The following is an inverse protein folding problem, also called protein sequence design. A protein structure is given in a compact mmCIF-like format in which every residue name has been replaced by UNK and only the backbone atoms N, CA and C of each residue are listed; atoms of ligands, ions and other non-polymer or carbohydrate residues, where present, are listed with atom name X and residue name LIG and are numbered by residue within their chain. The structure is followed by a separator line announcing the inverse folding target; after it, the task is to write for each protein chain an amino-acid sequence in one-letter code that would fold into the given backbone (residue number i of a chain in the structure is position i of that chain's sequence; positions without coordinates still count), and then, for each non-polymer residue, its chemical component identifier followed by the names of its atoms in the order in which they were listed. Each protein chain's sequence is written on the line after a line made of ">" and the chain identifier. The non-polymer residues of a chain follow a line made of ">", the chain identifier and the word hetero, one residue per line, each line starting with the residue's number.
data_IF_392897972278
#
_entry.id   IF_392897972278
#
_cell.length_a   1.000
_cell.length_b   1.000
_cell.length_c   1.000
_cell.angle_alpha   90.00
_cell.angle_beta   90.00
_cell.angle_gamma   90.00
#
_symmetry.space_group_name_H-M   'P 1'
#
loop_
_entity.id
_entity.type
_entity.pdbx_description
1 polymer ?
#
# COMPACT_ATOMS: atom_id res chain seq x y z
N UNK A 1 38.97 -52.94 49.19
CA UNK A 1 38.99 -51.18 48.60
C UNK A 1 38.40 -51.17 47.39
N UNK A 2 37.16 -50.10 47.08
CA UNK A 2 36.92 -50.56 46.02
C UNK A 2 36.61 -49.14 45.12
N UNK A 3 37.32 -48.51 44.66
CA UNK A 3 36.95 -46.96 44.11
C UNK A 3 36.08 -46.67 43.26
N UNK A 4 34.99 -45.64 43.88
CA UNK A 4 34.13 -45.58 42.66
C UNK A 4 34.15 -44.68 41.38
N UNK A 5 34.04 -44.93 40.12
CA UNK A 5 34.28 -44.38 39.14
C UNK A 5 33.02 -43.15 38.87
N UNK A 6 33.26 -41.85 38.94
CA UNK A 6 32.45 -40.87 38.64
C UNK A 6 32.22 -40.87 37.22
N UNK A 7 31.27 -40.97 36.77
CA UNK A 7 30.68 -40.71 35.56
C UNK A 7 30.29 -39.42 35.19
N UNK A 8 30.84 -38.47 34.50
CA UNK A 8 30.80 -37.64 34.10
C UNK A 8 29.73 -37.04 33.02
N UNK A 9 28.50 -36.97 33.35
CA UNK A 9 27.57 -36.77 32.28
C UNK A 9 27.56 -34.97 31.62
N UNK A 10 28.66 -35.27 30.29
CA UNK A 10 28.57 -33.97 29.33
C UNK A 10 26.97 -33.13 28.50
N UNK A 11 26.66 -32.59 29.65
CA UNK A 11 24.73 -31.66 28.73
C UNK A 11 25.55 -31.27 27.47
N UNK A 12 25.25 -32.08 26.84
CA UNK A 12 25.29 -30.76 25.32
C UNK A 12 24.14 -30.30 25.42
N UNK A 13 24.39 -28.90 25.49
CA UNK A 13 23.08 -27.81 25.36
C UNK A 13 23.21 -27.61 24.12
N UNK A 14 22.23 -27.91 23.19
CA UNK A 14 21.12 -28.02 21.78
C UNK A 14 21.40 -26.73 22.11
N UNK A 15 22.09 -25.89 21.26
CA UNK A 15 21.52 -24.37 21.37
C UNK A 15 20.56 -24.41 20.25
N UNK A 16 19.36 -24.06 20.15
CA UNK A 16 18.11 -23.98 19.71
C UNK A 16 18.86 -22.89 18.62
N UNK A 17 19.52 -22.41 17.53
CA UNK A 17 19.21 -21.22 16.45
C UNK A 17 18.00 -20.85 15.94
N UNK A 18 16.80 -20.30 16.91
CA UNK A 18 15.54 -19.72 15.86
C UNK A 18 15.87 -18.73 14.94
N UNK A 19 15.61 -19.07 13.92
CA UNK A 19 14.93 -18.42 13.00
C UNK A 19 14.01 -17.51 13.12
N UNK A 20 14.31 -16.50 13.83
CA UNK A 20 13.52 -15.14 14.07
C UNK A 20 13.35 -14.30 13.19
N UNK A 21 12.41 -14.83 11.56
CA UNK A 21 11.61 -13.93 11.06
C UNK A 21 11.35 -12.81 11.82
N UNK A 22 12.07 -11.69 11.34
CA UNK A 22 11.73 -10.25 11.87
C UNK A 22 9.77 -10.38 11.37
N UNK A 23 9.26 -9.70 12.30
CA UNK A 23 8.00 -9.87 11.22
C UNK A 23 7.94 -8.51 10.95
N UNK A 24 7.14 -8.59 9.36
CA UNK A 24 7.62 -7.68 8.59
C UNK A 24 6.86 -6.55 9.32
N UNK A 25 7.51 -5.43 9.78
CA UNK A 25 6.97 -4.53 10.63
C UNK A 25 6.17 -3.65 9.22
N UNK A 26 4.75 -3.37 9.44
CA UNK A 26 3.77 -2.31 8.60
C UNK A 26 4.81 -1.18 9.11
N UNK A 27 5.62 -0.70 8.46
CA UNK A 27 5.64 0.72 8.93
C UNK A 27 4.47 1.99 8.19
N UNK A 28 4.31 2.25 9.59
CA UNK A 28 3.55 3.03 9.40
C UNK A 28 3.44 4.67 8.72
N UNK A 29 2.56 4.72 7.47
CA UNK A 29 3.12 6.51 6.99
C UNK A 29 4.33 6.88 7.45
N UNK A 30 5.46 7.59 6.91
CA UNK A 30 5.99 8.56 7.68
C UNK A 30 5.66 9.97 7.38
N UNK A 31 5.57 10.73 8.24
CA UNK A 31 4.79 12.23 8.52
C UNK A 31 4.88 12.97 7.53
N UNK A 32 6.44 12.86 7.14
CA UNK A 32 6.64 13.72 6.19
C UNK A 32 6.09 13.15 4.54
N UNK A 33 5.35 12.00 4.84
CA UNK A 33 4.85 11.75 3.61
C UNK A 33 3.21 11.68 3.42
N UNK A 34 2.84 11.66 5.05
CA UNK A 34 1.16 12.58 5.23
C UNK A 34 1.13 13.86 5.08
N UNK A 35 2.33 14.44 5.45
CA UNK A 35 2.46 16.30 5.14
C UNK A 35 2.34 16.73 3.49
N UNK A 36 2.87 15.53 2.96
CA UNK A 36 3.49 15.64 1.31
C UNK A 36 1.97 16.15 0.50
N UNK A 37 2.05 17.44 0.21
CA UNK A 37 0.76 17.98 -0.83
C UNK A 37 1.70 17.44 -2.17
N UNK A 38 0.45 17.27 -2.99
CA UNK A 38 0.42 16.90 -4.49
C UNK A 38 0.54 18.06 -5.28
N UNK A 39 1.97 18.36 -5.90
CA UNK A 39 2.43 19.21 -6.90
C UNK A 39 1.93 19.46 -8.25
N UNK A 40 0.80 18.52 -8.38
CA UNK A 40 -0.01 18.43 -10.07
C UNK A 40 -1.41 19.01 -9.43
N UNK A 41 -1.01 20.23 -10.03
CA UNK A 41 -2.67 20.81 -10.05
C UNK A 41 -3.65 20.08 -10.77
N UNK A 42 -4.70 20.28 -9.77
CA UNK A 42 -5.88 19.34 -10.51
C UNK A 42 -6.58 20.08 -10.91
N UNK A 43 -6.03 19.55 -12.70
CA UNK A 43 -7.38 19.98 -13.79
C UNK A 43 -7.44 19.02 -14.58
N UNK A 44 -7.88 19.47 -15.85
CA UNK A 44 -8.92 18.68 -16.64
C UNK A 44 -7.63 17.89 -17.30
N UNK A 45 -6.40 17.90 -17.84
CA UNK A 45 -5.11 17.00 -18.39
C UNK A 45 -4.86 16.50 -17.39
N UNK A 46 -4.30 16.97 -16.18
CA UNK A 46 -4.04 16.15 -15.24
C UNK A 46 -5.14 14.84 -14.49
N UNK A 47 -5.98 15.09 -14.67
CA UNK A 47 -7.30 13.73 -14.17
C UNK A 47 -7.34 13.00 -15.22
N UNK A 48 -7.51 13.61 -16.72
CA UNK A 48 -7.77 12.64 -17.85
C UNK A 48 -6.02 11.68 -17.63
N UNK A 49 -5.04 12.22 -17.71
CA UNK A 49 -3.58 11.36 -17.68
C UNK A 49 -3.73 10.45 -16.15
N UNK A 50 -4.31 10.93 -15.16
CA UNK A 50 -4.35 9.98 -14.17
C UNK A 50 -5.47 8.75 -14.42
N UNK A 51 -6.49 8.88 -15.14
CA UNK A 51 -7.67 7.97 -15.31
C UNK A 51 -6.80 7.18 -16.51
N UNK A 52 -5.82 7.71 -17.94
CA UNK A 52 -5.15 6.86 -18.37
C UNK A 52 -4.16 5.78 -18.07
N UNK A 53 -3.22 6.38 -16.73
CA UNK A 53 -2.59 5.76 -16.09
C UNK A 53 -3.21 4.90 -15.22
N UNK A 54 -4.23 4.94 -14.34
CA UNK A 54 -4.90 4.12 -13.66
C UNK A 54 -5.43 2.68 -14.34
N UNK A 55 -5.84 3.01 -15.63
CA UNK A 55 -6.51 2.17 -16.34
C UNK A 55 -5.17 0.83 -16.85
N UNK A 56 -3.47 1.47 -17.20
CA UNK A 56 -2.62 0.88 -17.73
C UNK A 56 -1.77 0.11 -16.83
N UNK A 57 -2.45 0.51 -15.47
CA UNK A 57 -1.27 -0.09 -14.23
C UNK A 57 -2.28 -0.64 -13.38
N UNK A 58 -3.33 -1.71 -13.82
CA UNK A 58 -3.84 -2.27 -13.45
C UNK A 58 -4.70 -2.85 -12.38
N UNK A 59 -4.57 -0.97 -12.42
CA UNK A 59 -5.62 -0.51 -10.91
C UNK A 59 -6.84 -1.35 -10.91
N UNK A 60 -7.23 -1.03 -12.07
CA UNK A 60 -8.53 -1.81 -12.23
C UNK A 60 -9.34 -3.26 -12.14
N UNK A 61 -7.94 -4.06 -11.73
CA UNK A 61 -8.51 -4.94 -11.95
C UNK A 61 -8.69 -5.30 -10.47
N UNK A 62 -8.11 -4.74 -9.34
CA UNK A 62 -8.45 -4.89 -8.16
C UNK A 62 -9.69 -3.87 -7.96
N UNK A 63 -9.30 -2.74 -7.97
CA UNK A 63 -10.32 -1.16 -7.41
C UNK A 63 -11.49 -1.46 -8.73
N UNK A 64 -11.20 -1.77 -9.39
CA UNK A 64 -12.58 -1.74 -10.74
C UNK A 64 -12.63 -0.60 -11.58
N UNK A 65 -12.74 -0.53 -12.88
CA UNK A 65 -12.79 0.32 -14.06
C UNK A 65 -13.36 1.75 -13.62
N UNK A 66 -14.25 1.77 -12.86
CA UNK A 66 -14.69 3.42 -12.19
C UNK A 66 -14.66 3.29 -10.85
N UNK A 67 -13.54 2.56 -10.15
CA UNK A 67 -13.04 3.04 -8.67
C UNK A 67 -14.01 2.34 -7.47
N UNK A 68 -14.90 1.56 -7.91
CA UNK A 68 -16.05 0.95 -7.22
C UNK A 68 -15.41 -0.30 -6.20
N UNK A 69 -14.47 -0.39 -6.29
CA UNK A 69 -13.45 -1.54 -5.22
C UNK A 69 -14.33 -2.92 -6.19
N UNK A 70 -15.22 -3.24 -7.23
CA UNK A 70 -15.56 -4.23 -7.62
C UNK A 70 -14.38 -5.31 -9.24
N UNK A 71 -13.47 -4.67 -8.96
CA UNK A 71 -12.26 -5.30 -9.83
C UNK A 71 -12.49 -6.68 -10.10
N UNK A 72 -12.18 -7.39 -11.39
CA UNK A 72 -12.64 -8.86 -11.71
C UNK A 72 -11.66 -9.61 -10.17
N UNK A 73 -10.24 -9.28 -9.76
CA UNK A 73 -9.24 -9.72 -9.04
C UNK A 73 -9.96 -9.75 -7.87
N UNK A 74 -10.54 -8.46 -7.61
CA UNK A 74 -10.82 -8.73 -5.97
C UNK A 74 -12.04 -9.55 -6.04
N UNK A 75 -12.68 -9.86 -6.75
CA UNK A 75 -13.79 -10.70 -7.04
C UNK A 75 -12.92 -12.23 -6.84
N UNK A 76 -12.11 -12.58 -7.68
CA UNK A 76 -12.03 -14.10 -7.54
C UNK A 76 -11.04 -14.53 -6.34
N UNK A 77 -10.50 -12.89 -5.45
CA UNK A 77 -10.10 -13.53 -4.00
C UNK A 77 -10.96 -13.27 -3.33
N UNK A 78 -12.22 -13.20 -2.99
CA UNK A 78 -13.15 -12.39 -1.76
C UNK A 78 -12.73 -11.42 -1.01
N UNK A 79 -11.74 -10.39 -1.93
CA UNK A 79 -11.10 -9.42 -0.98
C UNK A 79 -12.14 -7.54 -1.26
N UNK A 80 -12.03 -7.10 0.01
CA UNK A 80 -12.95 -6.07 -0.05
C UNK A 80 -12.01 -4.98 -0.11
N UNK A 81 -12.52 -4.35 -1.56
CA UNK A 81 -11.61 -3.18 -2.14
C UNK A 81 -12.66 -1.99 -1.69
N UNK A 82 -12.20 -0.68 -1.25
CA UNK A 82 -13.23 0.25 -1.11
C UNK A 82 -13.31 0.82 -2.28
N UNK A 83 -14.70 1.62 -2.31
CA UNK A 83 -15.38 2.11 -3.52
C UNK A 83 -14.76 3.33 -3.43
N UNK A 84 -13.98 4.12 -4.06
CA UNK A 84 -13.59 5.47 -4.46
C UNK A 84 -14.69 6.58 -4.63
N UNK A 85 -15.05 5.97 -4.90
CA UNK A 85 -16.53 7.04 -5.59
C UNK A 85 -17.13 7.03 -4.19
N UNK A 86 -17.36 6.76 -3.14
CA UNK A 86 -17.66 7.03 -1.97
C UNK A 86 -16.69 8.39 -1.05
N UNK A 87 -17.14 9.48 -1.13
CA UNK A 87 -16.27 10.61 -0.58
C UNK A 87 -15.55 10.18 0.54
N UNK A 88 -16.06 9.84 1.79
CA UNK A 88 -15.89 8.98 2.64
C UNK A 88 -15.23 8.53 3.11
N UNK A 89 -14.82 7.20 2.10
CA UNK A 89 -13.42 6.30 1.99
C UNK A 89 -12.42 7.14 1.76
N UNK A 90 -12.08 8.51 0.84
CA UNK A 90 -11.19 9.29 0.43
C UNK A 90 -10.94 10.11 1.27
N UNK A 91 -11.77 10.46 2.11
CA UNK A 91 -11.62 11.74 2.99
C UNK A 91 -10.37 10.90 4.03
N UNK A 92 -9.71 9.68 4.45
CA UNK A 92 -9.24 9.34 5.55
C UNK A 92 -7.70 9.72 5.03
N UNK A 93 -7.47 9.69 3.67
CA UNK A 93 -6.42 9.88 3.41
C UNK A 93 -5.91 11.26 3.02
N UNK A 94 -4.64 11.91 3.25
CA UNK A 94 -4.64 12.88 2.56
C UNK A 94 -3.20 12.27 1.25
N UNK A 95 -3.22 13.62 0.22
CA UNK A 95 -2.71 13.00 -0.82
C UNK A 95 -1.27 12.54 -1.24
N UNK A 96 -0.58 13.15 0.26
CA UNK A 96 1.00 12.16 0.16
C UNK A 96 0.70 10.83 0.56
N UNK A 97 -0.22 10.53 1.59
CA UNK A 97 -0.41 8.99 2.25
C UNK A 97 -0.78 8.19 1.10
N UNK A 98 -2.17 8.83 -0.17
CA UNK A 98 -2.44 8.11 -1.25
C UNK A 98 -1.21 7.51 -2.07
N UNK A 99 -0.40 8.86 -2.43
CA UNK A 99 0.73 8.46 -3.00
C UNK A 99 1.43 7.72 -2.50
N UNK A 100 2.05 8.01 -1.15
CA UNK A 100 2.81 6.61 -0.77
C UNK A 100 2.38 5.41 -1.05
N UNK A 101 0.62 5.25 -0.66
CA UNK A 101 0.36 3.98 -0.40
C UNK A 101 0.37 3.06 -1.47
N UNK A 102 0.06 3.81 -2.60
CA UNK A 102 0.32 3.49 -4.38
C UNK A 102 1.78 2.96 -4.47
N UNK A 103 2.69 3.82 -4.25
CA UNK A 103 4.40 3.42 -4.76
C UNK A 103 4.62 2.00 -3.86
N UNK A 104 4.17 1.90 -2.38
CA UNK A 104 4.88 1.44 -1.82
C UNK A 104 4.26 -0.36 -1.62
N UNK A 105 2.68 -0.08 -2.16
CA UNK A 105 1.83 -0.61 -1.95
C UNK A 105 1.24 -1.21 -0.37
N UNK A 106 -0.11 -2.45 -0.21
CA UNK A 106 -0.43 -2.11 1.23
C UNK A 106 -0.76 -3.64 1.47
N UNK A 107 -0.46 -4.71 2.49
CA UNK A 107 -1.15 -5.72 2.26
C UNK A 107 -1.07 -6.78 1.09
N UNK A 108 -2.65 -6.90 0.21
CA UNK A 108 -2.57 -7.39 -1.11
C UNK A 108 -2.05 -6.20 -2.07
N UNK A 109 -2.31 -5.33 -1.47
CA UNK A 109 -1.68 -4.24 -3.03
C UNK A 109 -0.63 -4.39 -3.43
N UNK A 110 -0.25 -4.81 -4.70
CA UNK A 110 1.29 -4.16 -4.83
C UNK A 110 1.79 -3.73 -4.79
N UNK A 111 3.41 -3.11 -4.91
CA UNK A 111 3.97 -1.41 -5.11
C UNK A 111 4.06 -1.64 -6.34
N UNK A 112 3.91 -0.12 -6.76
CA UNK A 112 4.43 0.70 -7.76
C UNK A 112 5.63 0.78 -7.99
N UNK A 113 5.96 1.13 -7.05
CA UNK A 113 8.06 1.30 -7.14
C UNK A 113 8.74 0.55 -8.27
N UNK A 114 8.92 1.50 -9.19
CA UNK A 114 10.26 1.43 -10.46
C UNK A 114 8.75 0.99 -11.70
N UNK A 115 7.76 1.07 -11.52
CA UNK A 115 6.95 1.10 -12.88
C UNK A 115 6.25 2.37 -13.18
N UNK A 116 6.04 3.15 -12.03
CA UNK A 116 5.82 4.43 -12.53
C UNK A 116 6.36 5.97 -11.82
N UNK A 117 6.86 6.63 -11.93
CA UNK A 117 6.83 8.14 -11.50
C UNK A 117 6.39 8.65 -10.71
N UNK A 118 6.74 8.86 -9.61
CA UNK A 118 6.08 9.81 -8.27
C UNK A 118 4.95 10.52 -8.91
N UNK A 119 5.65 11.52 -10.01
CA UNK A 119 4.92 12.49 -10.86
C UNK A 119 3.45 11.70 -11.59
N UNK A 120 4.11 10.56 -12.17
CA UNK A 120 2.59 10.12 -12.70
C UNK A 120 1.14 9.46 -12.08
N UNK A 121 2.36 9.06 -10.34
CA UNK A 121 1.42 8.65 -9.06
C UNK A 121 0.45 9.92 -8.88
N UNK A 122 0.87 11.00 -8.82
CA UNK A 122 0.23 12.28 -8.36
C UNK A 122 -1.00 12.41 -9.73
N UNK A 123 -0.64 12.17 -10.78
CA UNK A 123 -1.87 12.37 -12.06
C UNK A 123 -3.23 11.00 -11.18
N UNK A 124 -2.64 10.29 -11.01
CA UNK A 124 -3.40 9.23 -10.25
C UNK A 124 -4.39 9.61 -9.17
N UNK A 125 -3.31 10.17 -8.20
CA UNK A 125 -4.41 11.05 -6.73
C UNK A 125 -5.15 12.03 -7.23
N UNK A 126 -5.07 12.72 -8.56
CA UNK A 126 -5.92 14.00 -8.83
C UNK A 126 -7.10 13.51 -9.70
N UNK A 127 -7.02 12.06 -10.13
CA UNK A 127 -8.50 10.96 -11.04
C UNK A 127 -9.17 10.19 -9.67
N UNK A 128 -8.41 10.04 -8.89
CA UNK A 128 -9.13 9.57 -7.60
C UNK A 128 -9.92 10.43 -6.97
N UNK A 129 -9.30 11.38 -6.85
CA UNK A 129 -10.37 12.96 -6.03
C UNK A 129 -11.05 13.33 -6.59
N UNK A 130 -10.77 13.11 -8.49
CA UNK A 130 -12.14 13.63 -9.21
C UNK A 130 -13.47 12.34 -9.61
N UNK A 131 -13.40 11.50 -9.10
CA UNK A 131 -14.31 10.30 -9.14
C UNK A 131 -15.18 10.62 -8.06
N UNK A 132 -14.48 10.97 -6.60
CA UNK A 132 -14.78 11.04 -5.16
C UNK A 132 -15.85 12.30 -5.07
N UNK A 133 -16.24 12.84 -6.35
CA UNK A 133 -16.53 14.48 -6.35
C UNK A 133 -15.70 15.28 -5.47
N UNK A 134 -14.25 15.42 -5.23
CA UNK A 134 -13.51 15.89 -3.99
C UNK A 134 -12.14 16.62 -5.25
N UNK A 135 -13.11 16.80 -6.32
CA UNK A 135 -11.66 17.45 -7.49
C UNK A 135 -11.21 18.78 -6.45
N UNK A 136 -10.15 18.93 -6.36
CA UNK A 136 -10.00 20.63 -5.76
C UNK A 136 -9.99 20.67 -4.64
N UNK A 137 -10.09 20.30 -3.58
CA UNK A 137 -9.84 20.45 -2.16
C UNK A 137 -8.66 19.82 -1.56
N UNK A 138 -7.53 20.27 -1.32
CA UNK A 138 -6.34 19.75 -0.27
C UNK A 138 -7.21 19.63 0.76
N UNK A 139 -7.56 18.84 1.76
CA UNK A 139 -7.41 18.96 3.11
C UNK A 139 -6.04 19.76 3.68
N UNK A 140 -5.88 21.11 4.18
CA UNK A 140 -5.50 21.91 4.93
C UNK A 140 -5.13 21.14 6.39
#
# INVERSE_FOLDING_TARGET
>A
MARPVALLCALVGCVLLGCGGKPAVQTAIPQEEVDRKNPVEPNAASIEEGKRLYGATDCALCHGKDGDGKGMEARDINMNVHDWRKPENLAKFTDGQLCYLIIKGKGRMPAYDGRETRDQVWHIVNYLRSISGRAGTPKS
#
